data_IF_919753494064
#
_entry.id   IF_919753494064
#
_cell.length_a   1.000
_cell.length_b   1.000
_cell.length_c   1.000
_cell.angle_alpha   90.00
_cell.angle_beta   90.00
_cell.angle_gamma   90.00
#
_symmetry.space_group_name_H-M   'P 1'
#
loop_
_entity.id
_entity.type
_entity.pdbx_description
1 polymer ?
#
# COMPACT_ATOMS: atom_id res chain seq x y z
N UNK A 1 -3.69 -16.34 1.62
CA UNK A 1 -3.58 -15.19 2.41
C UNK A 1 -4.95 -14.73 1.70
N UNK A 2 -5.42 -14.51 2.85
CA UNK A 2 -6.43 -13.73 3.16
C UNK A 2 -6.50 -11.85 2.39
N UNK A 3 -7.73 -11.81 1.76
CA UNK A 3 -7.36 -10.49 0.98
C UNK A 3 -9.61 -10.29 1.16
N UNK A 4 -9.66 -8.93 1.03
CA UNK A 4 -10.62 -8.42 0.51
C UNK A 4 -10.92 -7.42 -0.67
N UNK A 5 -11.36 -7.88 -1.81
CA UNK A 5 -11.12 -7.25 -3.01
C UNK A 5 -12.16 -6.98 -3.47
N UNK A 6 -12.39 -6.03 -4.28
CA UNK A 6 -13.25 -6.06 -5.57
C UNK A 6 -13.37 -6.46 -6.68
N UNK A 7 -13.92 -6.93 -7.30
CA UNK A 7 -13.49 -7.64 -8.66
C UNK A 7 -14.54 -6.77 -9.86
N UNK A 8 -15.02 -5.62 -9.90
CA UNK A 8 -15.65 -5.00 -10.65
C UNK A 8 -16.16 -3.43 -10.44
N UNK A 9 -16.22 -2.44 -10.88
CA UNK A 9 -17.29 -1.18 -9.99
C UNK A 9 -18.35 -1.34 -9.84
N UNK A 10 -19.03 -0.94 -9.04
CA UNK A 10 -20.20 -1.46 -8.07
C UNK A 10 -20.30 -2.41 -7.45
N UNK A 11 -19.16 -3.83 -7.90
CA UNK A 11 -19.17 -4.66 -7.19
C UNK A 11 -19.24 -5.21 -5.66
N UNK A 12 -19.67 -6.18 -5.53
CA UNK A 12 -19.43 -6.61 -3.48
C UNK A 12 -18.42 -6.61 -3.12
N UNK A 13 -17.98 -6.58 -1.66
CA UNK A 13 -16.33 -7.24 -1.09
C UNK A 13 -16.77 -8.25 -1.19
N UNK A 14 -15.26 -9.31 -1.30
CA UNK A 14 -15.19 -10.52 -1.96
C UNK A 14 -14.29 -10.90 -0.79
N UNK A 15 -14.61 -11.95 0.10
CA UNK A 15 -13.42 -12.52 0.80
C UNK A 15 -13.00 -13.90 -0.11
N UNK A 16 -11.32 -13.29 -0.57
CA UNK A 16 -10.82 -14.52 -0.85
C UNK A 16 -9.45 -15.25 -0.60
N UNK A 17 -8.95 -16.30 -0.71
CA UNK A 17 -7.50 -16.58 -0.35
C UNK A 17 -6.57 -16.41 -2.02
N UNK A 18 -5.74 -15.88 -2.15
CA UNK A 18 -4.59 -15.47 -2.47
C UNK A 18 -2.93 -16.20 -2.19
N UNK A 19 -2.16 -16.23 -3.20
CA UNK A 19 -0.75 -16.22 -2.48
C UNK A 19 -0.59 -14.93 -2.61
N UNK A 20 0.96 -15.54 -1.13
CA UNK A 20 1.93 -14.42 -1.15
C UNK A 20 2.13 -13.53 -1.88
N UNK A 21 2.30 -12.38 -1.95
CA UNK A 21 3.21 -12.02 -3.21
C UNK A 21 4.58 -11.55 -2.73
N UNK A 22 5.33 -11.71 -3.39
CA UNK A 22 7.28 -11.74 -3.45
C UNK A 22 7.08 -9.89 -3.95
N UNK A 23 8.04 -9.26 -3.17
CA UNK A 23 8.56 -8.30 -3.22
C UNK A 23 10.04 -8.18 -4.17
N UNK A 24 9.29 -7.53 -5.64
CA UNK A 24 10.49 -7.53 -6.51
C UNK A 24 11.40 -6.27 -6.18
N UNK A 25 12.60 -5.51 -6.91
CA UNK A 25 13.22 -4.85 -6.64
C UNK A 25 12.86 -3.33 -6.56
N UNK A 26 13.58 -2.56 -5.05
CA UNK A 26 12.50 -1.58 -4.44
C UNK A 26 11.48 -1.51 -3.66
N UNK A 27 10.81 -3.09 -3.74
CA UNK A 27 9.44 -2.92 -2.64
C UNK A 27 9.81 -4.04 -1.68
N UNK A 28 8.97 -3.62 -0.86
CA UNK A 28 8.63 -4.10 0.60
C UNK A 28 7.38 -5.01 0.82
N UNK A 29 7.53 -6.28 1.43
CA UNK A 29 6.43 -6.71 1.98
C UNK A 29 6.26 -6.52 3.12
N UNK A 30 4.84 -6.49 3.52
CA UNK A 30 4.53 -5.75 5.25
C UNK A 30 3.36 -6.95 5.37
N UNK A 31 3.58 -7.36 6.02
CA UNK A 31 2.78 -8.01 6.73
C UNK A 31 1.89 -7.18 7.58
N UNK A 32 0.40 -6.61 7.45
CA UNK A 32 -0.36 -6.45 7.84
C UNK A 32 -0.99 -6.77 9.27
N UNK A 33 -1.06 -5.46 10.20
CA UNK A 33 -1.69 -5.77 11.39
C UNK A 33 -2.98 -4.79 11.87
N UNK A 34 -3.28 -3.81 11.11
CA UNK A 34 -4.54 -3.18 10.64
C UNK A 34 -4.77 -2.06 9.60
N UNK A 35 -5.25 -1.67 9.09
CA UNK A 35 -5.74 -0.86 7.97
C UNK A 35 -6.84 -0.46 8.10
N UNK A 36 -6.80 1.00 8.27
CA UNK A 36 -7.99 1.68 9.08
C UNK A 36 -9.00 2.17 7.41
N UNK A 37 -9.95 2.46 7.63
CA UNK A 37 -10.89 2.89 6.48
C UNK A 37 -11.39 3.70 6.61
N UNK A 38 -11.21 4.46 5.16
CA UNK A 38 -11.90 5.88 4.93
C UNK A 38 -12.51 5.74 3.52
N UNK A 39 -13.30 7.14 3.82
CA UNK A 39 -14.47 7.32 2.31
C UNK A 39 -14.15 7.06 0.76
N UNK A 40 -12.33 7.59 0.79
CA UNK A 40 -11.60 7.19 -0.20
C UNK A 40 -11.51 5.79 -0.93
N UNK A 41 -11.63 4.98 -0.42
CA UNK A 41 -11.65 3.67 -1.18
C UNK A 41 -12.99 3.58 -1.40
N UNK A 42 -14.33 4.03 -1.42
CA UNK A 42 -15.14 4.11 -2.45
C UNK A 42 -14.96 4.07 -3.79
N UNK A 43 -13.72 4.93 -3.82
CA UNK A 43 -13.23 5.91 -5.23
C UNK A 43 -13.14 3.87 -5.88
N UNK A 44 -12.78 3.10 -5.31
CA UNK A 44 -12.26 1.85 -5.41
C UNK A 44 -13.78 0.72 -6.00
N UNK A 45 -14.21 1.00 -4.84
CA UNK A 45 -15.47 0.29 -4.98
C UNK A 45 -16.14 0.46 -6.21
N UNK A 46 -16.08 1.83 -6.97
CA UNK A 46 -17.33 2.59 -7.62
C UNK A 46 -16.49 2.88 -8.96
N UNK A 47 -15.48 2.61 -9.18
CA UNK A 47 -14.84 2.97 -10.31
C UNK A 47 -14.84 4.04 -10.46
N UNK A 48 -14.00 5.09 -9.85
CA UNK A 48 -14.27 6.68 -9.81
C UNK A 48 -12.66 7.30 -10.05
N UNK A 49 -11.65 6.55 -9.60
CA UNK A 49 -10.12 6.61 -9.81
C UNK A 49 -10.33 6.45 -11.46
N UNK A 50 -9.68 7.12 -12.55
CA UNK A 50 -8.73 6.96 -13.49
C UNK A 50 -8.06 5.69 -14.04
N UNK A 51 -8.15 5.08 -14.93
CA UNK A 51 -7.28 3.96 -15.15
C UNK A 51 -6.95 2.67 -14.27
N UNK A 52 -7.81 2.40 -12.78
CA UNK A 52 -7.78 1.82 -12.27
C UNK A 52 -8.42 0.33 -12.93
N UNK A 53 -7.33 -0.60 -12.58
CA UNK A 53 -7.51 -2.17 -12.63
C UNK A 53 -8.41 -3.02 -11.72
N UNK A 54 -9.86 -3.64 -12.29
CA UNK A 54 -9.99 -4.75 -11.36
C UNK A 54 -9.22 -6.44 -11.76
N UNK A 55 -9.24 -7.14 -10.29
CA UNK A 55 -9.60 -7.06 -9.26
C UNK A 55 -8.53 -6.37 -8.59
N UNK A 56 -9.35 -5.72 -7.60
CA UNK A 56 -8.24 -5.19 -6.89
C UNK A 56 -8.89 -5.11 -5.38
N UNK A 57 -7.31 -5.05 -4.03
CA UNK A 57 -7.63 -5.33 -2.94
C UNK A 57 -7.37 -3.14 -2.61
N UNK A 58 -8.42 -3.14 -2.11
CA UNK A 58 -8.45 -1.52 -1.26
C UNK A 58 -7.82 -1.59 0.13
N UNK A 59 -7.75 -0.44 0.88
CA UNK A 59 -7.30 -0.23 1.75
C UNK A 59 -6.12 0.81 1.13
N UNK A 60 -5.56 1.99 2.80
CA UNK A 60 -4.39 2.87 1.86
C UNK A 60 -4.03 3.35 3.74
N UNK A 61 -4.29 2.85 4.48
CA UNK A 61 -4.25 3.50 5.83
C UNK A 61 -3.66 2.10 6.99
N UNK A 62 -2.60 1.68 6.23
CA UNK A 62 -1.94 0.22 6.75
C UNK A 62 -1.11 0.71 8.11
N UNK A 63 -1.24 0.05 9.10
CA UNK A 63 -0.18 -0.47 9.86
C UNK A 63 0.60 -1.60 10.20
N UNK A 64 1.48 -2.25 9.98
CA UNK A 64 2.14 -3.06 9.78
C UNK A 64 3.33 -3.22 10.34
N UNK A 65 4.39 -4.13 9.94
CA UNK A 65 5.23 -5.11 10.06
C UNK A 65 6.15 -4.93 8.32
N UNK A 66 7.49 -4.99 8.30
CA UNK A 66 8.21 -5.34 7.77
C UNK A 66 8.31 -7.05 7.33
N UNK A 67 7.86 -7.55 6.21
CA UNK A 67 8.00 -9.43 6.41
C UNK A 67 9.37 -9.82 5.69
N UNK A 68 9.72 -8.92 4.28
CA UNK A 68 10.59 -9.20 3.49
C UNK A 68 10.61 -7.91 2.78
N UNK A 69 12.03 -8.09 2.56
CA UNK A 69 12.38 -7.09 1.41
C UNK A 69 12.78 -7.38 0.13
N UNK A 70 12.31 -7.12 -0.78
CA UNK A 70 12.96 -7.20 -2.17
C UNK A 70 14.48 -6.51 -2.17
N UNK A 71 15.04 -6.93 -3.42
CA UNK A 71 16.44 -6.28 -4.31
C UNK A 71 16.88 -4.92 -4.01
N UNK A 72 17.85 -4.40 -3.51
CA UNK A 72 17.77 -2.66 -3.57
C UNK A 72 17.04 -2.08 -3.10
N UNK A 73 16.48 -2.81 -1.49
CA UNK A 73 16.00 -2.07 -0.40
C UNK A 73 17.00 -1.77 0.38
N UNK A 74 17.31 -0.67 0.85
CA UNK A 74 18.35 -0.49 1.59
C UNK A 74 18.18 0.29 3.48
N UNK A 75 16.97 0.55 3.34
CA UNK A 75 16.51 1.50 4.34
C UNK A 75 15.44 0.64 4.85
N UNK A 76 14.89 -0.52 4.48
CA UNK A 76 14.00 -1.16 5.80
C UNK A 76 14.56 -2.28 6.19
N UNK A 77 14.51 -3.08 6.85
CA UNK A 77 14.90 -4.37 7.76
C UNK A 77 13.36 -5.01 8.05
N UNK A 78 13.52 -6.58 7.73
CA UNK A 78 12.71 -6.95 8.24
C UNK A 78 12.21 -7.20 9.71
N UNK A 79 10.67 -7.21 10.33
CA UNK A 79 10.49 -7.05 11.43
C UNK A 79 10.36 -5.63 12.29
N UNK A 80 10.60 -4.67 11.38
CA UNK A 80 10.79 -3.00 11.38
C UNK A 80 8.97 -2.32 11.26
N UNK A 81 8.69 -1.92 12.29
CA UNK A 81 7.44 -1.60 12.13
C UNK A 81 7.03 -0.35 11.08
N UNK A 82 6.19 -0.35 10.26
CA UNK A 82 5.60 0.64 9.48
C UNK A 82 4.29 1.14 9.15
N UNK A 83 3.88 2.05 8.54
CA UNK A 83 3.08 2.67 8.14
C UNK A 83 3.04 2.42 6.48
N UNK A 84 1.96 2.49 5.50
CA UNK A 84 1.25 2.89 4.28
C UNK A 84 0.31 3.38 4.13
N UNK A 85 0.12 4.69 3.67
CA UNK A 85 -0.53 5.66 3.69
C UNK A 85 -0.61 5.81 1.76
N UNK A 86 -1.95 6.36 1.61
CA UNK A 86 -2.16 7.15 0.08
C UNK A 86 -1.15 7.24 -0.09
N UNK A 87 -0.28 8.04 -0.50
CA UNK A 87 1.31 7.74 -0.98
C UNK A 87 1.71 6.63 -1.31
N UNK A 88 1.67 5.72 -2.24
CA UNK A 88 2.32 4.96 -2.88
C UNK A 88 3.62 5.03 -3.90
N UNK A 89 3.96 5.82 -3.77
CA UNK A 89 5.38 6.07 -4.77
C UNK A 89 5.45 7.09 -5.38
N UNK A 90 7.02 7.29 -6.10
CA UNK A 90 7.46 8.38 -6.85
C UNK A 90 8.59 8.29 -7.79
N UNK A 91 8.97 8.92 -8.16
CA UNK A 91 9.59 9.28 -9.28
C UNK A 91 11.31 9.53 -9.05
N UNK A 92 11.35 10.12 -8.08
CA UNK A 92 12.82 10.91 -7.80
C UNK A 92 13.58 11.64 -8.64
N UNK A 93 12.85 11.86 -9.99
CA UNK A 93 13.18 12.84 -11.42
C UNK A 93 12.30 13.85 -11.58
N UNK A 94 11.48 13.83 -11.05
CA UNK A 94 9.92 14.90 -11.69
C UNK A 94 10.70 16.17 -10.68
N UNK A 95 10.25 17.85 -11.37
CA UNK A 95 10.55 19.02 -10.42
C UNK A 95 9.89 18.72 -9.33
N UNK A 96 9.12 17.96 -9.17
CA UNK A 96 8.25 18.08 -7.47
C UNK A 96 9.12 17.15 -6.71
N UNK A 97 9.47 16.12 -6.88
CA UNK A 97 10.58 15.16 -6.37
C UNK A 97 11.39 16.08 -6.07
N UNK A 98 12.21 16.96 -7.20
CA UNK A 98 13.30 17.35 -6.87
C UNK A 98 14.07 18.00 -6.23
N UNK A 99 12.53 18.54 -5.59
CA UNK A 99 12.04 19.60 -4.42
C UNK A 99 11.92 19.19 -3.41
N UNK A 100 11.60 17.51 -2.91
CA UNK A 100 10.96 16.80 -2.07
C UNK A 100 9.68 17.12 -1.79
N UNK A 101 8.89 17.68 -2.75
CA UNK A 101 7.25 17.38 -2.78
C UNK A 101 6.84 16.33 -3.31
N UNK A 102 7.07 15.00 -2.91
CA UNK A 102 6.86 13.77 -3.20
C UNK A 102 5.27 13.16 -3.34
N UNK A 103 4.79 14.17 -2.78
CA UNK A 103 3.10 13.87 -2.77
C UNK A 103 2.70 14.29 -4.31
N UNK A 104 3.69 15.58 -4.39
CA UNK A 104 3.05 16.05 -5.62
C UNK A 104 3.82 15.84 -7.17
N UNK A 105 4.06 14.47 -6.74
CA UNK A 105 4.22 13.97 -8.24
C UNK A 105 3.82 13.57 -9.27
N UNK A 106 4.39 14.17 -10.47
CA UNK A 106 3.66 13.63 -11.62
C UNK A 106 3.28 12.31 -11.76
N UNK A 107 4.49 11.06 -11.59
CA UNK A 107 4.00 9.98 -11.41
C UNK A 107 3.86 8.73 -10.20
N UNK A 108 3.13 10.08 -9.58
CA UNK A 108 2.59 9.43 -8.19
C UNK A 108 2.48 8.20 -8.20
N UNK A 109 2.50 7.51 -7.39
CA UNK A 109 1.24 6.13 -7.77
C UNK A 109 0.23 5.93 -6.05
N UNK A 110 -0.72 5.74 -5.71
CA UNK A 110 -1.71 5.72 -4.99
C UNK A 110 -1.74 4.09 -4.51
N UNK A 111 -1.97 3.65 -3.07
CA UNK A 111 -1.57 2.52 -2.23
C UNK A 111 -3.35 1.96 -2.47
N UNK A 112 -3.71 0.79 -2.68
CA UNK A 112 -5.15 0.33 -2.98
C UNK A 112 -5.79 0.98 -4.15
N UNK A 113 -5.09 1.76 -5.11
CA UNK A 113 -5.42 2.35 -6.35
C UNK A 113 -4.60 1.76 -7.45
N UNK A 114 -3.24 1.98 -7.72
CA UNK A 114 -2.44 1.43 -8.58
C UNK A 114 -2.26 0.78 -8.46
N UNK A 115 -2.09 -0.07 -7.29
CA UNK A 115 -1.61 -1.62 -6.66
C UNK A 115 -2.99 -2.17 -5.74
N UNK A 116 -2.67 -3.12 -5.41
CA UNK A 116 -3.18 -4.41 -3.98
C UNK A 116 -2.90 -3.00 -2.61
N UNK A 117 -3.79 -2.79 -1.95
CA UNK A 117 -3.66 -2.18 -0.88
C UNK A 117 -3.66 -3.38 0.66
N UNK A 118 -3.92 -2.61 1.92
CA UNK A 118 -3.94 -3.06 3.00
C UNK A 118 -5.54 -3.82 2.95
N UNK A 119 -6.45 -4.07 2.70
CA UNK A 119 -7.14 -5.08 2.92
C UNK A 119 -7.07 -6.24 2.52
N UNK A 120 -6.00 -6.81 3.03
CA UNK A 120 -5.20 -8.34 2.93
C UNK A 120 -4.20 -8.34 4.25
N UNK A 121 -3.86 -9.58 4.21
CA UNK A 121 -2.81 -10.19 5.42
C UNK A 121 -1.41 -9.54 5.32
N UNK A 122 -1.09 -9.25 3.94
CA UNK A 122 0.23 -8.71 3.18
C UNK A 122 -0.25 -8.11 1.99
N UNK A 123 0.75 -7.18 2.13
CA UNK A 123 0.77 -5.87 0.89
C UNK A 123 2.50 -6.26 0.42
N UNK A 124 2.98 -5.57 -0.36
CA UNK A 124 3.84 -4.96 -1.56
C UNK A 124 3.64 -3.58 -1.49
N UNK A 125 4.70 -2.52 -0.92
CA UNK A 125 4.77 -1.44 -1.06
C UNK A 125 6.36 -0.60 -1.32
N UNK A 126 6.01 0.19 -2.29
CA UNK A 126 7.76 0.64 -2.73
C UNK A 126 8.20 1.33 -1.87
N UNK A 127 9.12 0.91 -1.37
CA UNK A 127 10.20 1.13 -0.01
C UNK A 127 10.11 2.60 0.41
N UNK A 128 10.07 3.67 -0.62
CA UNK A 128 9.83 5.35 -0.10
C UNK A 128 8.33 5.23 0.15
N UNK A 129 7.49 4.73 -0.11
CA UNK A 129 6.53 4.97 0.62
C UNK A 129 6.13 4.45 2.00
N UNK A 130 7.01 4.05 2.74
CA UNK A 130 6.92 3.38 4.00
C UNK A 130 7.18 4.55 5.20
N UNK A 131 6.42 4.71 6.24
CA UNK A 131 6.91 5.80 7.25
C UNK A 131 7.00 4.84 8.61
N UNK A 132 7.96 5.29 9.39
CA UNK A 132 8.26 4.11 10.64
C UNK A 132 6.93 4.69 11.42
N UNK A 133 7.02 3.61 12.49
CA UNK A 133 5.69 3.27 13.19
C UNK A 133 6.74 3.51 14.91
N UNK A 134 6.10 4.13 15.31
CA UNK A 134 7.33 3.93 17.22
C UNK A 134 6.66 2.50 17.72
N UNK A 135 7.74 1.60 18.10
CA UNK A 135 7.20 0.44 19.30
C UNK A 135 6.36 0.58 19.56
N UNK A 136 5.80 1.83 20.84
CA UNK A 136 4.88 2.01 21.66
C UNK A 136 3.90 2.12 20.86
N UNK A 137 3.22 2.67 19.69
CA UNK A 137 1.65 3.04 19.45
C UNK A 137 1.02 1.77 18.96
N UNK A 138 -0.10 1.17 19.68
CA UNK A 138 -0.64 0.36 18.60
C UNK A 138 -0.77 0.44 17.11
N UNK A 139 -0.92 -0.96 16.84
CA UNK A 139 -1.45 -0.69 15.26
C UNK A 139 -2.69 -0.23 14.86
N UNK A 140 -3.75 -0.55 15.67
CA UNK A 140 -5.62 -0.29 15.61
C UNK A 140 -5.31 1.54 15.74
N UNK A 141 -4.29 1.45 16.74
CA UNK A 141 -4.33 3.22 16.88
C UNK A 141 -2.96 4.06 15.98
N UNK A 142 -1.98 3.60 14.91
CA UNK A 142 -1.39 4.08 14.34
C UNK A 142 -1.28 5.03 13.07
#
# INVERSE_FOLDING_TARGET
>A
MKAAQISKPGGNWELVERDIPEPGPGQVRVKVEACGICHSDVLVKDGLWPGLQYPRVPGHEIAGRVDTVGDRVTNWKKGERVGVGWHGGHDFVCEQCRRGDFGMCINRKVTGIDFDGGYAEYMIAPAEALAVIPDELPAEEA
#
